data_IF_500919210136
#
_entry.id   IF_500919210136
#
_cell.length_a   1.000
_cell.length_b   1.000
_cell.length_c   1.000
_cell.angle_alpha   90.00
_cell.angle_beta   90.00
_cell.angle_gamma   90.00
#
_symmetry.space_group_name_H-M   'P 1'
#
loop_
_entity.id
_entity.type
_entity.pdbx_description
1 polymer ?
#
# COMPACT_ATOMS: atom_id res chain seq x y z
N UNK A 1 -15.88 0.51 -8.99
CA UNK A 1 -16.18 2.42 -8.99
C UNK A 1 -16.65 2.75 -7.45
N UNK A 2 -16.32 3.74 -7.06
CA UNK A 2 -17.00 4.14 -5.52
C UNK A 2 -17.34 5.35 -5.52
N UNK A 3 -18.60 6.11 -5.29
CA UNK A 3 -18.90 7.90 -5.42
C UNK A 3 -18.18 8.80 -4.82
N UNK A 4 -18.09 9.92 -4.91
CA UNK A 4 -17.34 10.54 -4.68
C UNK A 4 -18.39 11.13 -3.28
N UNK A 5 -17.56 11.86 -2.12
CA UNK A 5 -18.28 11.85 -1.32
C UNK A 5 -17.18 12.54 -0.24
N UNK A 6 -17.83 13.12 1.19
CA UNK A 6 -16.84 13.56 2.37
C UNK A 6 -16.32 12.16 2.78
N UNK A 7 -14.96 12.46 3.31
CA UNK A 7 -14.21 11.16 4.06
C UNK A 7 -13.65 11.67 5.20
N UNK A 8 -13.93 10.91 6.44
CA UNK A 8 -13.29 11.51 7.68
C UNK A 8 -11.86 11.03 7.92
N UNK A 9 -10.56 11.62 7.75
CA UNK A 9 -9.48 10.82 8.29
C UNK A 9 -9.58 10.94 9.49
N UNK A 10 -8.63 10.29 10.58
CA UNK A 10 -8.01 10.41 11.77
C UNK A 10 -9.06 10.17 12.69
N UNK A 11 -8.91 10.86 14.33
CA UNK A 11 -9.59 10.74 14.95
C UNK A 11 -9.56 11.61 16.39
N UNK A 12 -10.73 12.24 16.43
CA UNK A 12 -11.09 13.40 17.08
C UNK A 12 -10.27 13.23 18.47
N UNK A 13 -9.90 14.64 18.74
CA UNK A 13 -9.28 14.90 20.10
C UNK A 13 -10.35 14.44 21.21
N UNK A 14 -10.37 13.46 22.31
CA UNK A 14 -11.10 13.11 23.41
C UNK A 14 -10.56 12.33 24.37
N UNK A 15 -10.87 12.93 25.26
CA UNK A 15 -10.28 11.88 26.81
C UNK A 15 -11.38 10.90 27.61
N UNK A 16 -12.03 10.37 26.28
CA UNK A 16 -13.09 9.52 26.68
C UNK A 16 -12.00 7.68 26.10
N UNK A 17 -11.34 7.68 26.87
CA UNK A 17 -10.46 6.05 26.66
C UNK A 17 -11.40 5.33 26.31
N UNK A 18 -13.12 5.35 27.29
CA UNK A 18 -13.38 4.21 26.72
C UNK A 18 -14.32 3.83 25.34
N UNK A 19 -14.55 5.52 24.77
CA UNK A 19 -14.78 5.67 23.29
C UNK A 19 -14.01 4.77 22.27
N UNK A 20 -13.10 5.74 22.73
CA UNK A 20 -11.66 6.24 21.71
C UNK A 20 -10.27 4.78 21.66
N UNK A 21 -10.40 3.91 20.82
CA UNK A 21 -9.04 3.41 21.50
C UNK A 21 -8.21 4.09 21.03
N UNK A 22 -6.60 3.35 21.30
CA UNK A 22 -5.38 4.50 21.58
C UNK A 22 -4.87 4.58 20.24
N UNK A 23 -4.37 6.06 19.75
CA UNK A 23 -3.82 6.36 18.63
C UNK A 23 -2.63 6.89 18.46
N UNK A 24 -1.68 7.56 17.32
CA UNK A 24 -0.80 8.02 17.25
C UNK A 24 -0.66 9.73 17.00
N UNK A 25 0.28 10.08 17.66
CA UNK A 25 -0.14 12.06 17.15
C UNK A 25 -0.58 12.34 15.82
N UNK A 26 -0.11 11.56 14.88
CA UNK A 26 -0.63 11.69 13.37
C UNK A 26 -1.83 11.25 12.79
N UNK A 27 -2.25 10.71 13.32
CA UNK A 27 -4.08 10.25 13.26
C UNK A 27 -4.71 11.25 13.87
N UNK A 28 -4.13 11.92 14.50
CA UNK A 28 -5.62 13.37 15.34
C UNK A 28 -5.35 14.62 14.83
N UNK A 29 -5.80 15.35 14.54
CA UNK A 29 -7.45 15.06 14.88
C UNK A 29 -7.92 14.56 13.71
N UNK A 30 -9.72 14.61 13.75
CA UNK A 30 -10.33 14.39 12.18
C UNK A 30 -10.05 15.31 11.64
N UNK A 31 -9.92 14.80 10.34
CA UNK A 31 -9.95 15.81 9.24
C UNK A 31 -10.70 15.74 8.61
N UNK A 32 -11.99 16.32 8.03
CA UNK A 32 -12.38 16.36 6.82
C UNK A 32 -12.15 16.49 5.00
N UNK A 33 -12.35 15.49 4.43
CA UNK A 33 -11.99 15.49 3.12
C UNK A 33 -12.86 15.49 1.91
N UNK A 34 -13.19 15.92 0.90
CA UNK A 34 -13.89 15.63 -0.41
C UNK A 34 -12.97 14.78 -1.29
N UNK A 35 -13.64 13.51 -1.52
CA UNK A 35 -13.07 12.45 -2.24
C UNK A 35 -13.80 12.25 -3.72
N UNK A 36 -13.49 12.74 -4.95
CA UNK A 36 -14.36 12.90 -6.16
C UNK A 36 -14.42 10.87 -6.75
N UNK A 37 -15.26 11.11 -7.18
CA UNK A 37 -15.42 10.03 -8.13
C UNK A 37 -14.13 8.99 -8.59
N UNK A 38 -13.81 7.55 -7.99
CA UNK A 38 -12.61 6.84 -8.50
C UNK A 38 -12.92 5.60 -8.48
N UNK A 39 -12.22 4.74 -9.63
CA UNK A 39 -12.28 3.12 -9.14
C UNK A 39 -10.74 2.76 -8.70
N UNK A 40 -10.73 1.19 -7.17
CA UNK A 40 -10.07 1.30 -6.80
C UNK A 40 -10.03 -0.46 -7.48
N UNK A 41 -8.76 -1.16 -7.45
CA UNK A 41 -8.70 -2.17 -7.69
C UNK A 41 -8.93 -3.34 -6.96
N UNK A 42 -9.89 -4.24 -6.86
CA UNK A 42 -10.08 -4.99 -5.86
C UNK A 42 -9.45 -5.65 -4.73
N UNK A 43 -8.09 -5.69 -5.27
CA UNK A 43 -6.88 -6.50 -4.56
C UNK A 43 -5.58 -5.97 -4.74
N UNK A 44 -4.46 -6.04 -3.68
CA UNK A 44 -3.10 -5.71 -4.43
C UNK A 44 -2.53 -6.47 -5.56
N UNK A 45 -1.25 -5.70 -6.07
CA UNK A 45 -0.52 -6.41 -7.12
C UNK A 45 -0.34 -7.91 -6.65
N UNK A 46 0.15 -8.53 -7.65
CA UNK A 46 0.25 -10.07 -7.31
C UNK A 46 1.61 -10.07 -8.13
N UNK A 47 2.67 -10.85 -7.57
CA UNK A 47 3.63 -11.22 -7.85
C UNK A 47 3.75 -11.50 -9.46
N UNK A 48 2.45 -11.94 -10.15
CA UNK A 48 2.74 -12.87 -11.54
C UNK A 48 2.06 -11.36 -12.17
N UNK A 49 1.64 -10.46 -11.90
CA UNK A 49 1.24 -8.98 -12.36
C UNK A 49 2.34 -7.98 -12.44
N UNK A 50 3.17 -8.09 -11.39
CA UNK A 50 4.33 -7.05 -11.55
C UNK A 50 5.62 -7.83 -12.37
N UNK A 51 5.85 -8.83 -12.32
CA UNK A 51 6.29 -10.13 -13.10
C UNK A 51 6.22 -9.79 -14.84
N UNK A 52 4.70 -9.47 -14.99
CA UNK A 52 4.74 -8.67 -16.76
C UNK A 52 5.13 -7.24 -16.99
N UNK A 53 5.24 -6.20 -15.75
CA UNK A 53 5.85 -5.40 -15.88
C UNK A 53 7.17 -5.46 -15.93
N UNK A 54 7.80 -6.14 -15.34
CA UNK A 54 9.49 -6.94 -15.83
C UNK A 54 9.79 -7.15 -16.85
N UNK A 55 8.88 -8.31 -17.35
CA UNK A 55 9.05 -8.87 -18.60
C UNK A 55 8.73 -8.10 -19.94
N UNK A 56 7.99 -6.62 -19.82
CA UNK A 56 7.72 -5.35 -20.62
C UNK A 56 8.70 -4.44 -20.47
N UNK A 57 9.83 -4.77 -19.84
CA UNK A 57 10.94 -4.14 -19.68
C UNK A 57 10.88 -2.77 -19.07
N UNK A 58 10.51 -2.92 -17.66
CA UNK A 58 9.63 -2.37 -16.86
C UNK A 58 10.81 -1.59 -15.79
N UNK A 59 12.09 -2.19 -15.99
CA UNK A 59 13.51 -1.53 -15.56
C UNK A 59 14.10 -0.91 -16.45
N UNK A 60 13.93 -0.96 -17.65
CA UNK A 60 14.51 -0.48 -18.50
C UNK A 60 14.44 0.41 -19.25
N UNK A 61 12.67 1.34 -19.40
CA UNK A 61 11.84 1.96 -20.04
C UNK A 61 12.04 3.17 -18.92
N UNK A 62 12.51 4.26 -19.41
CA UNK A 62 12.71 5.73 -18.79
C UNK A 62 11.49 6.28 -18.51
N UNK A 63 10.36 5.96 -19.09
CA UNK A 63 8.85 6.56 -18.93
C UNK A 63 8.49 6.50 -18.21
N UNK A 64 8.31 4.78 -17.64
CA UNK A 64 7.94 4.79 -16.13
C UNK A 64 8.51 5.26 -15.31
N UNK A 65 9.59 6.05 -14.93
CA UNK A 65 10.28 6.46 -13.91
C UNK A 65 10.74 7.74 -13.68
N UNK A 66 10.86 8.52 -12.88
CA UNK A 66 10.85 9.68 -12.45
C UNK A 66 12.63 9.90 -12.75
N UNK A 67 13.09 10.67 -13.50
CA UNK A 67 14.47 11.14 -14.13
C UNK A 67 15.95 10.62 -13.22
N UNK A 68 15.62 11.15 -12.01
CA UNK A 68 16.70 10.98 -11.04
C UNK A 68 16.93 9.15 -10.30
N UNK A 69 15.37 8.81 -10.36
CA UNK A 69 15.36 7.42 -9.97
C UNK A 69 15.73 6.34 -11.11
N UNK A 70 15.82 6.77 -12.18
CA UNK A 70 15.69 6.10 -13.74
C UNK A 70 17.33 5.95 -13.41
N UNK A 71 17.80 6.94 -13.31
CA UNK A 71 19.17 7.13 -13.23
C UNK A 71 19.69 6.75 -12.07
N UNK A 72 19.61 6.41 -10.96
CA UNK A 72 19.50 5.21 -9.92
C UNK A 72 20.04 4.35 -10.13
N UNK A 73 18.42 3.53 -10.76
CA UNK A 73 18.09 1.89 -10.60
C UNK A 73 19.24 1.60 -12.28
N UNK A 74 19.78 2.55 -13.25
CA UNK A 74 20.18 2.10 -14.11
C UNK A 74 21.59 2.10 -13.39
N UNK A 75 22.14 2.92 -12.98
CA UNK A 75 23.20 3.20 -12.31
C UNK A 75 23.44 1.88 -11.42
N UNK A 76 22.76 1.24 -10.28
CA UNK A 76 23.07 0.57 -9.38
C UNK A 76 22.12 -0.66 -9.98
N UNK A 77 22.35 -0.85 -11.59
CA UNK A 77 21.92 -2.04 -11.68
C UNK A 77 20.48 -2.86 -11.67
N UNK A 78 19.76 -1.97 -10.75
CA UNK A 78 18.42 -2.95 -10.34
C UNK A 78 17.75 -3.24 -11.07
N UNK A 79 16.65 -4.63 -11.51
CA UNK A 79 16.36 -5.02 -12.36
C UNK A 79 14.93 -5.69 -11.71
N UNK A 80 14.79 -6.25 -10.80
CA UNK A 80 13.84 -6.73 -9.94
C UNK A 80 13.71 -6.04 -8.62
N UNK A 81 12.47 -6.28 -7.80
CA UNK A 81 12.67 -5.67 -6.82
C UNK A 81 13.20 -6.59 -5.63
N UNK A 82 13.80 -6.11 -4.59
CA UNK A 82 14.80 -6.12 -3.63
C UNK A 82 14.56 -7.44 -3.26
N UNK A 83 13.13 -7.96 -3.05
CA UNK A 83 13.00 -9.37 -2.48
C UNK A 83 13.10 -10.49 -3.09
N UNK A 84 13.18 -10.01 -4.97
CA UNK A 84 13.80 -11.55 -5.77
C UNK A 84 15.12 -11.42 -6.01
N UNK A 85 15.38 -12.73 -6.47
CA UNK A 85 16.72 -12.72 -6.69
C UNK A 85 16.51 -13.56 -8.70
N UNK A 86 17.25 -13.53 -9.14
CA UNK A 86 17.47 -14.48 -10.44
C UNK A 86 18.35 -15.92 -10.51
N UNK A 87 17.83 -16.52 -10.48
CA UNK A 87 19.02 -18.23 -10.36
C UNK A 87 18.21 -18.91 -11.51
N UNK A 88 19.07 -19.49 -12.81
CA UNK A 88 19.11 -20.34 -13.44
C UNK A 88 18.12 -19.91 -14.69
N UNK A 89 17.95 -18.81 -15.20
CA UNK A 89 16.85 -18.04 -15.87
C UNK A 89 15.73 -18.08 -15.21
N UNK A 90 15.30 -18.44 -13.99
CA UNK A 90 14.08 -18.10 -12.88
C UNK A 90 14.18 -16.88 -12.28
N UNK A 91 13.06 -16.44 -11.46
CA UNK A 91 12.85 -15.56 -10.32
C UNK A 91 12.51 -16.14 -9.64
N UNK A 92 12.98 -16.19 -8.13
CA UNK A 92 13.10 -16.30 -6.84
C UNK A 92 12.28 -15.27 -6.26
N UNK A 93 11.71 -15.72 -5.11
CA UNK A 93 11.51 -14.74 -3.80
C UNK A 93 12.22 -14.93 -2.86
N UNK A 94 12.49 -14.34 -2.01
CA UNK A 94 12.92 -14.07 -0.13
C UNK A 94 11.67 -13.39 0.51
N UNK A 95 11.28 -14.42 1.34
CA UNK A 95 10.37 -13.61 2.14
C UNK A 95 11.39 -13.56 3.63
N UNK A 96 10.97 -13.24 4.51
CA UNK A 96 11.64 -13.29 6.12
C UNK A 96 12.12 -15.08 6.50
N UNK A 97 11.34 -15.42 6.59
CA UNK A 97 11.97 -16.94 7.39
C UNK A 97 11.92 -17.83 5.57
N UNK A 98 11.53 -17.59 4.47
CA UNK A 98 11.43 -18.59 3.45
C UNK A 98 12.17 -18.20 2.47
N UNK A 99 13.47 -18.77 1.60
CA UNK A 99 13.92 -18.17 1.06
C UNK A 99 14.09 -19.20 -0.77
N UNK A 100 14.31 -18.34 -1.34
CA UNK A 100 14.41 -19.10 -2.99
C UNK A 100 13.56 -19.51 -3.27
N UNK A 101 12.20 -19.03 -3.23
CA UNK A 101 10.65 -19.29 -3.43
C UNK A 101 10.83 -19.39 -4.74
N UNK A 102 10.53 -20.30 -5.85
CA UNK A 102 10.31 -20.28 -7.52
C UNK A 102 8.94 -19.36 -7.37
N UNK A 103 8.72 -18.23 -8.38
CA UNK A 103 8.18 -17.40 -8.60
C UNK A 103 6.90 -18.34 -9.27
N UNK A 104 6.76 -19.56 -9.80
CA UNK A 104 5.93 -19.84 -9.86
C UNK A 104 4.80 -20.68 -8.85
N UNK A 105 5.65 -20.33 -7.52
CA UNK A 105 4.79 -21.20 -6.22
C UNK A 105 3.68 -19.92 -5.92
N UNK A 106 4.56 -18.88 -6.75
CA UNK A 106 3.75 -17.60 -5.62
C UNK A 106 3.20 -16.65 -6.70
N UNK A 107 3.10 -16.91 -7.60
CA UNK A 107 2.71 -16.02 -8.50
C UNK A 107 1.15 -15.09 -8.38
N UNK A 108 0.67 -15.87 -7.28
CA UNK A 108 -0.57 -15.18 -6.40
C UNK A 108 -0.73 -13.95 -5.55
N UNK A 109 0.50 -14.46 -5.32
CA UNK A 109 0.61 -13.68 -4.02
C UNK A 109 1.13 -12.08 -4.05
N UNK A 110 1.14 -11.32 -2.97
CA UNK A 110 0.86 -9.93 -3.32
C UNK A 110 3.04 -9.54 -3.62
N UNK A 111 2.68 -8.59 -4.56
CA UNK A 111 4.20 -7.94 -4.42
C UNK A 111 5.11 -7.03 -3.14
N UNK A 112 6.07 -7.16 -3.36
CA UNK A 112 6.90 -6.26 -2.27
C UNK A 112 7.59 -5.59 -3.25
N UNK A 113 7.25 -4.03 -3.03
CA UNK A 113 8.04 -2.98 -3.79
C UNK A 113 8.44 -1.92 -2.74
N UNK A 114 9.58 -0.90 -3.36
CA UNK A 114 9.33 0.16 -3.23
C UNK A 114 7.84 0.98 -3.97
N UNK A 115 7.96 2.28 -3.02
CA UNK A 115 7.08 3.44 -3.56
C UNK A 115 7.47 3.69 -5.04
N UNK A 116 8.62 3.93 -5.63
CA UNK A 116 9.03 4.61 -6.92
C UNK A 116 8.57 2.75 -7.98
N UNK A 117 9.11 2.06 -7.20
CA UNK A 117 8.80 0.83 -8.00
C UNK A 117 6.88 0.73 -8.64
N UNK A 118 6.33 0.62 -7.38
CA UNK A 118 4.46 0.56 -7.85
C UNK A 118 4.09 2.09 -8.52
N UNK A 119 4.81 3.33 -8.49
CA UNK A 119 4.40 4.53 -8.75
C UNK A 119 4.88 3.96 -10.16
N UNK A 120 6.05 3.40 -11.04
CA UNK A 120 6.39 2.85 -12.31
C UNK A 120 5.48 1.95 -12.57
N UNK A 121 5.00 0.59 -11.93
CA UNK A 121 3.89 0.25 -12.28
C UNK A 121 2.78 0.41 -13.12
N UNK A 122 2.22 1.75 -12.24
CA UNK A 122 1.20 2.24 -12.68
C UNK A 122 0.98 2.67 -13.99
N UNK A 123 2.48 4.06 -13.96
CA UNK A 123 2.05 4.38 -15.49
C UNK A 123 2.74 3.83 -16.48
N UNK A 124 3.37 1.93 -16.21
CA UNK A 124 3.08 1.22 -17.50
C UNK A 124 1.57 0.81 -17.88
N UNK A 125 1.20 0.38 -16.52
CA UNK A 125 -0.50 -0.19 -16.83
C UNK A 125 -0.90 0.90 -17.27
N UNK A 126 -0.86 2.23 -16.92
CA UNK A 126 -1.98 3.35 -17.65
C UNK A 126 -1.54 3.42 -19.11
N UNK A 127 -0.40 3.44 -19.13
CA UNK A 127 0.16 3.32 -20.64
C UNK A 127 -0.96 1.59 -21.87
N UNK A 128 -0.32 0.76 -21.16
CA UNK A 128 -0.81 -0.65 -21.52
C UNK A 128 -2.35 -0.74 -21.29
N UNK A 129 -3.06 -0.19 -20.66
CA UNK A 129 -4.77 -0.26 -20.71
C UNK A 129 -5.34 1.09 -21.22
N UNK A 130 -4.59 2.28 -21.30
CA UNK A 130 -5.15 3.69 -22.09
C UNK A 130 -5.76 4.02 -20.56
N UNK A 131 -6.17 3.64 -19.43
CA UNK A 131 -6.41 4.28 -18.37
C UNK A 131 -5.65 5.08 -17.89
N UNK A 132 -6.03 6.06 -16.81
CA UNK A 132 -5.43 7.13 -15.90
C UNK A 132 -5.31 6.21 -14.55
N UNK A 133 -4.37 5.40 -14.07
CA UNK A 133 -3.83 5.03 -13.04
C UNK A 133 -3.02 5.61 -12.62
N UNK A 134 -3.00 5.45 -11.21
CA UNK A 134 -1.64 6.19 -10.03
C UNK A 134 -2.06 5.18 -8.54
N UNK A 135 -1.44 5.42 -8.02
CA UNK A 135 -1.57 4.90 -6.47
C UNK A 135 -2.74 6.09 -5.85
N UNK A 136 -3.56 4.92 -5.09
CA UNK A 136 -4.46 5.91 -4.60
C UNK A 136 -3.68 6.83 -3.28
N UNK A 137 -4.58 8.17 -3.35
CA UNK A 137 -4.25 8.83 -1.90
C UNK A 137 -4.71 8.08 -0.63
N UNK A 138 -4.38 8.20 0.49
CA UNK A 138 -4.79 7.77 2.00
C UNK A 138 -6.38 7.70 1.87
N UNK A 139 -6.95 9.25 1.61
CA UNK A 139 -8.27 9.50 1.95
C UNK A 139 -9.31 8.91 0.96
N UNK A 140 -8.92 8.74 -0.41
CA UNK A 140 -9.62 7.37 -1.63
C UNK A 140 -9.16 5.93 -0.52
N UNK A 141 -8.13 5.76 -0.29
CA UNK A 141 -8.13 4.24 0.48
C UNK A 141 -9.08 4.04 1.17
N UNK A 142 -9.41 5.33 2.49
CA UNK A 142 -9.93 4.62 3.52
C UNK A 142 -11.26 5.02 3.13
N UNK A 143 -11.76 6.16 2.25
CA UNK A 143 -13.03 6.01 1.44
C UNK A 143 -13.81 4.94 0.51
N UNK A 144 -12.63 3.66 0.41
CA UNK A 144 -12.92 2.78 0.02
C UNK A 144 -12.86 1.66 0.81
N UNK A 145 -12.57 1.44 2.14
CA UNK A 145 -12.63 0.77 2.50
C UNK A 145 -13.41 0.68 3.94
N UNK A 146 -13.94 2.27 4.54
CA UNK A 146 -14.80 2.66 5.74
C UNK A 146 -15.26 3.50 5.42
N UNK A 147 -16.69 3.04 6.34
CA UNK A 147 -17.93 4.04 6.05
C UNK A 147 -17.13 5.24 7.14
N UNK A 148 -17.66 6.64 5.44
CA UNK A 148 -17.45 7.61 5.62
C UNK A 148 -17.72 8.19 6.56
N UNK A 149 -18.83 7.92 7.60
CA UNK A 149 -19.74 8.66 8.70
C UNK A 149 -18.97 8.51 10.23
N UNK A 150 -17.88 7.87 10.09
CA UNK A 150 -17.32 8.33 11.57
C UNK A 150 -15.74 8.50 11.73
N UNK A 151 -14.99 9.35 12.11
CA UNK A 151 -13.83 9.36 12.28
C UNK A 151 -13.23 7.95 13.52
N UNK A 152 -14.07 7.68 14.12
CA UNK A 152 -13.96 6.57 14.97
C UNK A 152 -13.95 5.37 14.10
N UNK A 153 -12.95 5.02 13.39
CA UNK A 153 -12.75 3.00 13.47
C UNK A 153 -12.65 2.58 14.09
N UNK A 154 -13.65 1.93 14.68
CA UNK A 154 -13.90 0.49 14.78
C UNK A 154 -13.34 -0.57 13.50
N UNK A 155 -12.17 -0.94 13.62
CA UNK A 155 -12.26 -1.91 12.48
C UNK A 155 -12.36 -2.97 13.33
N UNK A 156 -13.65 -3.73 12.57
CA UNK A 156 -13.89 -5.20 12.48
C UNK A 156 -12.71 -5.88 11.62
N UNK A 157 -11.77 -6.67 11.90
CA UNK A 157 -10.75 -7.25 11.90
C UNK A 157 -11.85 -8.42 11.32
N UNK A 158 -11.32 -8.84 9.84
CA UNK A 158 -11.97 -9.81 9.52
C UNK A 158 -11.50 -10.89 9.94
N UNK A 159 -12.30 -12.05 9.75
CA UNK A 159 -11.35 -13.23 10.94
C UNK A 159 -10.52 -14.01 9.68
N UNK A 160 -9.92 -13.50 8.49
CA UNK A 160 -9.17 -13.76 7.81
C UNK A 160 -8.12 -12.63 7.23
N UNK A 161 -7.97 -11.88 7.99
CA UNK A 161 -6.53 -10.98 7.99
C UNK A 161 -5.17 -11.71 8.49
N UNK A 162 -4.19 -11.41 7.40
CA UNK A 162 -2.69 -11.93 8.20
C UNK A 162 -2.19 -11.05 8.58
N UNK A 163 -2.25 -11.16 10.31
CA UNK A 163 -1.52 -10.13 11.17
C UNK A 163 -1.71 -11.00 12.28
N UNK A 164 -1.08 -10.22 13.27
CA UNK A 164 -0.62 -11.56 14.50
C UNK A 164 0.71 -12.04 14.11
N UNK A 165 1.53 -12.30 13.58
CA UNK A 165 2.38 -13.25 13.05
C UNK A 165 1.68 -14.37 12.78
N UNK A 166 0.23 -14.65 12.22
CA UNK A 166 -0.06 -15.96 12.00
C UNK A 166 0.30 -16.77 10.86
N UNK A 167 1.32 -15.74 10.03
CA UNK A 167 2.21 -15.75 8.94
C UNK A 167 3.17 -14.89 8.60
N UNK A 168 4.64 -15.24 8.55
CA UNK A 168 5.79 -14.91 8.11
C UNK A 168 6.37 -14.46 6.65
N UNK A 169 4.76 -14.53 5.86
CA UNK A 169 5.27 -14.24 4.31
C UNK A 169 3.53 -13.79 4.20
N UNK A 170 3.37 -13.18 3.13
CA UNK A 170 2.48 -13.14 2.04
C UNK A 170 2.01 -14.05 1.96
N UNK A 171 0.48 -14.19 1.92
CA UNK A 171 -0.28 -15.11 1.36
C UNK A 171 -0.77 -14.98 -0.12
N UNK A 172 -1.54 -15.63 -0.96
CA UNK A 172 -1.92 -16.04 -2.22
C UNK A 172 -3.36 -14.86 -2.23
N UNK A 173 -3.43 -14.24 -2.96
CA UNK A 173 -4.98 -12.89 -2.58
C UNK A 173 -6.03 -13.91 -3.22
N UNK A 174 -6.36 -15.10 -3.84
CA UNK A 174 -7.18 -15.64 -4.02
C UNK A 174 -7.33 -17.63 -3.07
N UNK A 175 -7.93 -17.21 -2.12
CA UNK A 175 -8.19 -19.27 -1.33
C UNK A 175 -8.94 -19.47 -2.12
N UNK A 176 -8.60 -21.26 -1.99
CA UNK A 176 -9.87 -21.84 -2.74
C UNK A 176 -11.08 -21.81 -3.06
N UNK A 177 -11.44 -20.57 -2.11
CA UNK A 177 -13.44 -20.89 -1.64
C UNK A 177 -13.71 -19.12 -2.12
N UNK A 178 -13.09 -18.54 -2.51
CA UNK A 178 -13.15 -17.02 -3.43
C UNK A 178 -13.60 -16.08 -2.16
N UNK A 179 -13.52 -16.62 -0.77
CA UNK A 179 -14.20 -15.55 0.31
C UNK A 179 -12.69 -15.11 0.57
N UNK A 180 -13.00 -13.46 0.52
CA UNK A 180 -12.37 -12.43 0.92
C UNK A 180 -11.57 -12.03 0.24
N UNK A 181 -11.29 -10.40 -0.14
CA UNK A 181 -10.48 -9.42 -0.51
C UNK A 181 -8.99 -9.24 0.91
N UNK A 182 -7.91 -9.91 0.87
CA UNK A 182 -7.18 -9.18 1.93
C UNK A 182 -6.89 -7.58 1.84
N UNK A 183 -7.69 -7.24 2.08
CA UNK A 183 -7.61 -5.67 2.31
C UNK A 183 -6.55 -5.25 3.67
N UNK A 184 -6.59 -5.91 4.48
CA UNK A 184 -6.12 -5.44 5.84
C UNK A 184 -4.85 -6.97 6.48
N UNK A 185 -3.97 -6.70 6.40
CA UNK A 185 -2.69 -7.11 6.80
C UNK A 185 -1.91 -8.09 5.64
N UNK A 186 -0.92 -9.03 6.08
CA UNK A 186 0.12 -9.57 4.77
C UNK A 186 0.95 -7.95 4.41
N UNK A 187 0.59 -7.12 3.86
CA UNK A 187 1.73 -6.18 3.57
C UNK A 187 1.09 -4.50 3.86
N UNK A 188 2.10 -3.79 3.93
CA UNK A 188 1.50 -2.26 3.80
C UNK A 188 1.45 -1.89 2.44
N UNK A 189 0.11 -0.87 2.18
CA UNK A 189 -0.02 -0.46 0.47
C UNK A 189 0.60 0.87 0.33
N UNK A 190 1.15 1.10 -0.36
CA UNK A 190 1.72 2.73 -0.78
C UNK A 190 0.50 3.91 -1.28
N UNK A 191 0.32 4.57 -0.63
CA UNK A 191 -0.14 5.66 -1.21
C UNK A 191 0.21 6.86 -1.94
N UNK A 192 -0.02 7.79 -2.87
CA UNK A 192 0.28 8.88 -3.22
C UNK A 192 0.79 9.71 -1.96
N UNK A 193 -0.40 9.81 -0.91
CA UNK A 193 -0.17 10.67 0.05
C UNK A 193 1.12 11.38 0.52
N UNK A 194 1.57 12.13 0.71
CA UNK A 194 2.69 13.02 1.50
C UNK A 194 2.58 12.73 3.09
N UNK A 195 3.46 12.29 4.05
CA UNK A 195 3.34 11.73 5.14
C UNK A 195 3.20 13.63 6.18
N UNK A 196 1.86 14.00 6.50
CA UNK A 196 1.77 15.15 6.85
C UNK A 196 1.12 15.76 7.63
N UNK A 197 0.59 16.39 8.90
CA UNK A 197 0.31 16.75 9.84
C UNK A 197 -1.49 16.83 9.15
N UNK A 198 -2.52 16.09 9.82
CA UNK A 198 -3.77 16.56 9.59
C UNK A 198 -4.34 17.94 10.21
N UNK A 199 -5.26 18.24 9.57
CA UNK A 199 -5.78 19.97 9.39
C UNK A 199 -6.47 19.88 10.98
N UNK A 200 -5.59 20.94 11.99
CA UNK A 200 -5.63 21.58 13.33
C UNK A 200 -5.19 20.27 14.02
N UNK A 201 -3.77 19.84 13.61
CA UNK A 201 -2.62 19.16 14.29
C UNK A 201 -2.50 19.96 15.66
N UNK A 202 -2.13 19.78 17.40
CA UNK A 202 -2.10 20.52 18.19
C UNK A 202 -0.48 19.70 18.63
N UNK A 203 0.23 19.29 17.72
CA UNK A 203 1.48 19.25 17.85
C UNK A 203 1.79 17.65 18.62
N UNK A 204 3.15 16.42 19.01
CA UNK A 204 3.57 16.04 19.57
C UNK A 204 2.98 15.33 20.27
N UNK A 205 3.14 13.92 20.77
CA UNK A 205 2.37 13.03 21.79
C UNK A 205 3.89 13.95 23.22
N UNK A 206 3.66 14.15 24.24
CA UNK A 206 4.45 14.62 25.40
C UNK A 206 5.50 13.77 25.41
N UNK A 207 4.90 12.28 25.73
CA UNK A 207 5.68 11.37 26.06
C UNK A 207 6.59 11.11 24.90
N UNK A 208 6.48 10.93 23.74
CA UNK A 208 6.96 10.93 22.47
C UNK A 208 6.82 11.98 21.67
N UNK A 209 7.71 12.94 21.39
CA UNK A 209 7.79 13.97 20.65
C UNK A 209 8.38 14.21 19.48
N UNK A 210 9.40 13.11 18.92
CA UNK A 210 9.61 12.68 17.75
C UNK A 210 9.32 11.56 16.75
N UNK A 211 7.89 11.64 17.26
CA UNK A 211 6.98 10.20 16.85
C UNK A 211 6.46 10.68 15.06
N UNK A 212 5.70 11.70 14.98
CA UNK A 212 5.78 11.80 14.00
C UNK A 212 6.28 13.27 13.28
N UNK A 213 6.40 14.27 14.08
CA UNK A 213 6.48 15.50 13.81
C UNK A 213 7.97 16.02 12.86
N UNK A 214 8.90 14.88 13.24
CA UNK A 214 10.24 15.35 12.61
C UNK A 214 10.49 14.79 11.17
N UNK A 215 8.96 14.21 10.55
CA UNK A 215 8.78 13.99 9.67
C UNK A 215 7.63 14.11 8.69
N UNK A 216 6.83 15.54 9.00
CA UNK A 216 5.72 16.02 8.43
C UNK A 216 6.77 17.09 7.61
#
# INVERSE_FOLDING_TARGET
>A
MFPGGQTLLGKPYSNEISTFPFGWDNEFPCESIYVSIFEMQSHPIRNGDFLQFILDNGYTTSDWWDENIFIWITKSDIRHPSTWIIHENSYQINFVLQRNILIEYVLDHLVLVSHVEAKAYCRWLSKKTGEQIELSTESEWIHALWDSSDCIRSALITNNCNIDFHHLHTLPIYSNNNEELQWQGSAFEWTSSVFRPLSGYRGALPTYPRHSADFF
#
